data_IF_535215951474
#
_entry.id   IF_535215951474
#
_cell.length_a   1.000
_cell.length_b   1.000
_cell.length_c   1.000
_cell.angle_alpha   90.00
_cell.angle_beta   90.00
_cell.angle_gamma   90.00
#
_symmetry.space_group_name_H-M   'P 1'
#
loop_
_entity.id
_entity.type
_entity.pdbx_description
1 polymer ?
#
# COMPACT_ATOMS: atom_id res chain seq x y z
N UNK A 1 -24.19 -1.27 -18.62
CA UNK A 1 -22.87 -0.40 -18.40
C UNK A 1 -22.60 1.07 -19.35
N UNK A 2 -23.24 1.87 -18.43
CA UNK A 2 -23.43 3.04 -18.63
C UNK A 2 -21.84 4.18 -18.83
N UNK A 3 -21.30 4.12 -20.20
CA UNK A 3 -20.00 4.64 -20.38
C UNK A 3 -20.23 6.56 -20.11
N UNK A 4 -20.14 6.66 -18.79
CA UNK A 4 -19.98 7.92 -18.57
C UNK A 4 -18.46 9.38 -19.08
N UNK A 5 -19.40 9.77 -19.99
CA UNK A 5 -18.66 10.84 -21.02
C UNK A 5 -16.73 10.88 -20.76
N UNK A 6 -16.07 10.90 -21.38
CA UNK A 6 -15.09 10.74 -22.59
C UNK A 6 -14.16 12.05 -22.23
N UNK A 7 -13.26 12.24 -21.32
CA UNK A 7 -12.70 13.41 -20.57
C UNK A 7 -11.77 14.23 -21.87
N UNK A 8 -11.99 13.50 -23.32
CA UNK A 8 -11.25 14.43 -24.39
C UNK A 8 -11.78 15.32 -25.03
N UNK A 9 -11.29 16.61 -25.47
CA UNK A 9 -11.73 17.69 -25.44
C UNK A 9 -12.41 18.46 -24.15
N UNK A 10 -11.99 17.65 -22.70
CA UNK A 10 -12.11 18.72 -21.63
C UNK A 10 -10.69 19.16 -20.88
N UNK A 11 -10.29 17.95 -21.03
CA UNK A 11 -8.71 18.31 -20.55
C UNK A 11 -7.62 18.40 -21.28
N UNK A 12 -6.62 18.37 -21.51
CA UNK A 12 -5.44 18.29 -22.15
C UNK A 12 -3.97 18.19 -21.34
N UNK A 13 -3.09 17.23 -21.39
CA UNK A 13 -1.81 16.73 -20.19
C UNK A 13 -0.80 18.40 -20.27
N UNK A 14 -1.29 18.50 -19.22
CA UNK A 14 -0.13 19.53 -18.60
C UNK A 14 1.30 18.97 -18.53
N UNK A 15 1.70 18.27 -17.82
CA UNK A 15 2.79 17.22 -17.62
C UNK A 15 2.90 15.74 -17.42
N UNK A 16 4.12 15.39 -18.08
CA UNK A 16 4.52 14.25 -17.18
C UNK A 16 5.80 13.99 -16.65
N UNK A 17 5.57 13.21 -15.47
CA UNK A 17 7.05 12.72 -14.43
C UNK A 17 7.36 13.98 -14.00
N UNK A 18 6.80 15.01 -13.51
CA UNK A 18 6.27 16.21 -13.02
C UNK A 18 5.78 15.98 -11.25
N UNK A 19 6.38 16.65 -10.41
CA UNK A 19 5.93 16.91 -8.93
C UNK A 19 4.22 17.17 -9.27
N UNK A 20 3.40 16.30 -8.61
CA UNK A 20 1.89 16.86 -7.83
C UNK A 20 1.52 17.01 -6.90
N UNK A 21 0.50 17.73 -6.61
CA UNK A 21 -0.27 17.73 -5.36
C UNK A 21 -1.33 17.16 -5.49
N UNK A 22 -1.30 15.91 -4.79
CA UNK A 22 -2.92 14.88 -4.59
C UNK A 22 -3.64 14.74 -3.21
N UNK A 23 -4.61 14.96 -2.90
CA UNK A 23 -4.91 15.09 -1.82
C UNK A 23 -3.67 16.10 -0.17
N UNK A 24 -3.77 16.85 -1.42
CA UNK A 24 -2.99 17.79 -0.03
C UNK A 24 -1.45 16.60 0.45
N UNK A 25 -1.09 16.21 -0.48
CA UNK A 25 0.48 15.45 -0.61
C UNK A 25 1.10 15.76 -1.68
N UNK A 26 2.47 16.15 -1.80
CA UNK A 26 3.43 16.14 -3.16
C UNK A 26 3.56 14.98 -3.17
N UNK A 27 3.12 14.44 -4.25
CA UNK A 27 3.98 13.10 -4.96
C UNK A 27 4.86 13.54 -5.75
N UNK A 28 6.40 12.82 -6.00
CA UNK A 28 7.27 13.02 -6.69
C UNK A 28 7.53 11.70 -7.73
N UNK A 29 8.37 11.92 -8.79
CA UNK A 29 8.08 10.65 -9.72
C UNK A 29 9.52 9.74 -8.56
N UNK A 30 9.36 8.37 -9.16
CA UNK A 30 10.23 7.58 -8.13
C UNK A 30 9.41 7.01 -6.86
N UNK A 31 8.81 7.94 -6.43
CA UNK A 31 8.22 7.39 -4.83
C UNK A 31 7.10 6.29 -5.04
N UNK A 32 6.63 5.55 -3.93
CA UNK A 32 6.08 4.09 -3.96
C UNK A 32 4.58 4.52 -3.85
N UNK A 33 4.02 4.13 -4.63
CA UNK A 33 1.91 4.22 -4.39
C UNK A 33 1.76 2.29 -3.68
N UNK A 34 1.11 2.76 -2.64
CA UNK A 34 0.14 1.71 -2.43
C UNK A 34 -1.22 2.25 -1.98
N UNK A 35 -1.63 1.57 -2.39
CA UNK A 35 -3.38 1.68 -2.82
C UNK A 35 -4.30 0.17 -2.05
N UNK A 36 -4.68 0.14 -1.44
CA UNK A 36 -5.84 -0.75 -0.94
C UNK A 36 -7.37 -0.03 -0.88
N UNK A 37 -8.41 -1.14 0.51
CA UNK A 37 -10.24 -0.15 -0.10
C UNK A 37 -9.85 0.36 1.67
N UNK A 38 -9.00 0.98 2.10
CA UNK A 38 -8.77 1.81 3.17
C UNK A 38 -8.30 3.42 2.66
N UNK A 39 -7.79 3.35 1.61
CA UNK A 39 -7.14 4.55 1.27
C UNK A 39 -5.69 4.00 0.10
N UNK A 40 -4.79 5.39 -0.10
CA UNK A 40 -3.68 5.56 -0.71
C UNK A 40 -2.73 6.16 0.26
N UNK A 41 -1.38 5.44 -0.02
CA UNK A 41 -0.30 5.83 0.54
C UNK A 41 0.72 6.37 -0.01
N UNK A 42 1.20 7.79 0.75
CA UNK A 42 2.36 7.76 -0.35
C UNK A 42 4.26 7.66 -0.11
N UNK A 43 5.24 7.00 -0.38
CA UNK A 43 6.01 6.35 0.58
C UNK A 43 7.19 6.99 -0.07
N UNK A 44 7.87 8.01 0.35
CA UNK A 44 9.34 8.30 0.12
C UNK A 44 9.92 7.83 -0.19
N UNK A 45 10.98 7.65 -1.68
CA UNK A 45 12.02 6.91 -2.02
C UNK A 45 13.16 6.46 -1.05
N UNK A 46 13.50 7.45 -0.21
CA UNK A 46 14.54 7.42 0.35
C UNK A 46 14.28 6.58 1.74
N UNK A 47 12.71 6.74 2.34
CA UNK A 47 12.62 6.22 3.35
C UNK A 47 11.90 4.73 3.27
N UNK A 48 11.37 4.29 1.89
CA UNK A 48 11.04 2.96 1.26
C UNK A 48 11.41 2.00 1.90
N UNK A 49 12.94 1.72 2.62
CA UNK A 49 13.28 0.41 3.15
C UNK A 49 13.00 0.40 4.50
N UNK A 50 12.86 2.04 5.40
CA UNK A 50 12.82 1.62 6.89
C UNK A 50 11.11 1.32 7.08
N UNK A 51 10.14 1.96 6.30
CA UNK A 51 8.54 1.91 5.76
C UNK A 51 8.42 0.18 5.54
N UNK A 52 9.14 -0.08 4.92
CA UNK A 52 8.48 -1.40 4.09
C UNK A 52 9.22 -2.64 5.64
N UNK A 53 10.29 -2.40 6.22
CA UNK A 53 10.60 -3.62 7.46
C UNK A 53 9.89 -2.99 8.92
N UNK A 54 9.21 -1.75 8.57
CA UNK A 54 8.63 -1.36 10.01
C UNK A 54 6.68 -2.05 9.94
N UNK A 55 6.28 -1.54 8.55
CA UNK A 55 5.23 -2.53 8.38
C UNK A 55 5.16 -3.67 8.39
N UNK A 56 6.48 -4.42 7.47
CA UNK A 56 6.63 -5.61 7.65
C UNK A 56 5.93 -6.32 9.46
N UNK A 57 7.23 -5.83 10.18
CA UNK A 57 7.16 -6.14 11.66
C UNK A 57 5.82 -6.00 12.29
N UNK A 58 4.67 -4.86 11.92
CA UNK A 58 3.45 -4.38 12.48
C UNK A 58 2.52 -5.48 11.95
N UNK A 59 2.91 -5.87 10.68
CA UNK A 59 1.60 -6.91 10.14
C UNK A 59 2.08 -8.26 10.63
N UNK A 60 3.31 -8.66 10.88
CA UNK A 60 3.62 -9.99 11.74
C UNK A 60 3.00 -10.14 12.97
N UNK A 61 3.22 -9.21 13.66
CA UNK A 61 2.56 -8.96 15.14
C UNK A 61 1.18 -9.39 15.20
N UNK A 62 0.51 -8.34 14.00
CA UNK A 62 -1.31 -8.85 14.04
C UNK A 62 -1.50 -10.00 13.71
N UNK A 63 -0.55 -10.42 12.54
CA UNK A 63 -0.96 -11.73 11.99
C UNK A 63 -0.66 -13.11 13.50
N UNK A 64 0.27 -12.77 14.21
CA UNK A 64 0.62 -13.69 15.78
C UNK A 64 -0.32 -12.90 16.68
N UNK A 65 -0.86 -12.19 16.85
CA UNK A 65 -2.25 -11.96 17.71
C UNK A 65 -3.48 -12.48 17.19
N UNK A 66 -4.00 -12.55 15.80
CA UNK A 66 -4.78 -12.99 15.01
C UNK A 66 -5.03 -14.60 15.61
N UNK A 67 -3.62 -15.05 15.35
CA UNK A 67 -3.33 -16.55 15.37
C UNK A 67 -3.60 -17.14 17.01
N UNK A 68 -3.72 -16.24 18.14
CA UNK A 68 -3.58 -16.66 19.21
C UNK A 68 -5.33 -16.33 19.08
N UNK A 69 -6.28 -15.85 18.82
CA UNK A 69 -7.58 -15.63 19.02
C UNK A 69 -8.06 -16.66 18.09
N UNK A 70 -7.48 -17.36 17.21
CA UNK A 70 -8.07 -18.57 16.46
C UNK A 70 -8.11 -19.61 17.19
N UNK A 71 -6.70 -20.02 17.53
CA UNK A 71 -6.69 -21.03 18.65
C UNK A 71 -7.59 -21.11 19.79
N UNK A 72 -7.85 -19.96 20.42
CA UNK A 72 -8.50 -19.67 21.73
C UNK A 72 -9.95 -19.83 21.31
N UNK A 73 -10.13 -19.58 20.03
CA UNK A 73 -11.84 -20.04 19.52
C UNK A 73 -12.10 -21.37 19.11
N UNK A 74 -10.74 -22.43 18.90
CA UNK A 74 -11.02 -23.66 18.30
C UNK A 74 -10.95 -23.45 16.68
N UNK A 75 -11.14 -22.67 15.99
CA UNK A 75 -11.32 -22.29 14.23
C UNK A 75 -9.48 -22.82 13.94
N UNK A 76 -9.70 -23.65 12.78
CA UNK A 76 -8.60 -23.85 11.57
C UNK A 76 -8.17 -23.01 11.37
N UNK A 77 -6.56 -22.84 11.34
CA UNK A 77 -5.79 -21.63 11.07
C UNK A 77 -6.03 -21.83 9.48
N UNK A 78 -5.58 -20.50 8.93
CA UNK A 78 -5.80 -20.08 7.49
C UNK A 78 -4.31 -19.51 7.20
N UNK A 79 -4.48 -19.53 5.43
CA UNK A 79 -2.75 -18.15 5.34
C UNK A 79 -2.70 -16.55 6.03
N UNK A 80 -3.85 -16.40 6.49
CA UNK A 80 -4.28 -14.61 6.95
C UNK A 80 -3.43 -14.72 8.51
N UNK A 81 -3.05 -15.52 8.52
CA UNK A 81 -2.13 -16.04 10.16
C UNK A 81 -0.85 -16.09 10.32
N UNK A 82 -0.61 -16.43 8.53
CA UNK A 82 0.77 -16.49 8.65
C UNK A 82 1.72 -15.72 8.29
N UNK A 83 3.17 -15.83 9.10
CA UNK A 83 4.02 -14.42 9.05
C UNK A 83 4.41 -14.21 7.62
N UNK A 84 4.14 -12.93 7.13
CA UNK A 84 4.91 -12.57 6.01
C UNK A 84 6.73 -12.71 5.74
N UNK A 85 7.19 -13.35 4.85
CA UNK A 85 8.64 -13.70 4.47
C UNK A 85 9.27 -12.45 4.51
N UNK A 86 10.49 -12.40 4.84
CA UNK A 86 11.38 -11.17 3.95
C UNK A 86 11.99 -11.50 2.87
N UNK A 87 11.33 -10.55 2.24
CA UNK A 87 11.56 -10.52 1.00
C UNK A 87 12.76 -9.77 0.58
N UNK A 88 13.97 -9.92 0.03
CA UNK A 88 15.02 -8.69 -0.46
C UNK A 88 14.50 -8.05 -0.97
N UNK A 89 14.30 -6.57 -0.86
CA UNK A 89 14.02 -5.48 -1.33
C UNK A 89 15.07 -5.29 -1.92
N UNK A 90 15.46 -5.57 -3.09
CA UNK A 90 17.02 -4.48 -3.44
C UNK A 90 16.14 -3.32 -4.76
N UNK A 91 15.66 -2.23 -3.64
CA UNK A 91 15.75 -0.63 -4.45
C UNK A 91 17.02 -0.31 -4.50
#
# INVERSE_FOLDING_TARGET
MRLRESVRGRLETESINKPIECGGVTVHLGEIIVADGDGVHVVPFDKAKIVAEEARRIANADKASRRKLYEALGRSLDWTVEPLKKFLLTL
#
